data_IF_129840412660
#
_entry.id   IF_129840412660
#
_cell.length_a   1.000
_cell.length_b   1.000
_cell.length_c   1.000
_cell.angle_alpha   90.00
_cell.angle_beta   90.00
_cell.angle_gamma   90.00
#
_symmetry.space_group_name_H-M   'P 1'
#
loop_
_entity.id
_entity.type
_entity.pdbx_description
1 polymer ?
#
# COMPACT_ATOMS: atom_id res chain seq x y z
N UNK A 1 -36.59 2.84 26.64
CA UNK A 1 -35.05 2.94 27.54
C UNK A 1 -33.97 2.84 26.45
N UNK A 2 -34.25 2.18 25.21
CA UNK A 2 -33.24 1.70 24.49
C UNK A 2 -32.60 2.70 23.85
N UNK A 3 -33.29 4.47 23.43
CA UNK A 3 -32.90 5.19 22.83
C UNK A 3 -31.72 6.10 23.71
N UNK A 4 -31.83 6.10 25.46
CA UNK A 4 -31.21 6.65 26.36
C UNK A 4 -30.06 5.61 26.24
N UNK A 5 -29.69 4.65 25.97
CA UNK A 5 -28.57 3.62 26.03
C UNK A 5 -27.63 4.23 24.81
N UNK A 6 -28.65 4.15 23.68
CA UNK A 6 -27.35 4.66 21.99
C UNK A 6 -26.97 6.24 22.60
N UNK A 7 -27.54 6.97 23.15
CA UNK A 7 -27.12 8.56 23.32
C UNK A 7 -25.88 8.37 24.65
N UNK A 8 -25.93 7.81 25.38
CA UNK A 8 -25.12 7.13 26.13
C UNK A 8 -23.50 6.88 25.92
N UNK A 9 -23.89 6.04 24.63
CA UNK A 9 -22.69 5.87 23.98
C UNK A 9 -22.01 7.03 23.23
N UNK A 10 -23.15 7.54 22.61
CA UNK A 10 -22.17 8.97 21.94
C UNK A 10 -21.66 9.82 22.76
N UNK A 11 -22.33 10.38 23.95
CA UNK A 11 -21.38 11.08 24.67
C UNK A 11 -19.82 10.36 25.43
N UNK A 12 -20.29 9.11 25.56
CA UNK A 12 -19.02 8.50 25.80
C UNK A 12 -17.99 8.52 24.80
N UNK A 13 -18.26 7.78 23.56
CA UNK A 13 -17.49 7.56 22.77
C UNK A 13 -16.93 9.09 22.18
N UNK A 14 -17.72 10.10 22.42
CA UNK A 14 -17.47 11.59 22.15
C UNK A 14 -16.54 11.93 22.68
N UNK A 15 -16.41 12.11 24.25
CA UNK A 15 -15.37 12.06 25.21
C UNK A 15 -13.81 11.15 25.12
N UNK A 16 -14.20 9.83 24.71
CA UNK A 16 -13.05 8.91 24.32
C UNK A 16 -12.37 9.68 23.27
N UNK A 17 -12.99 9.91 22.12
CA UNK A 17 -12.69 10.26 20.81
C UNK A 17 -11.96 11.38 20.70
N UNK A 18 -12.53 12.81 21.81
CA UNK A 18 -11.89 14.09 22.16
C UNK A 18 -10.65 13.87 22.91
N UNK A 19 -10.70 12.98 23.65
CA UNK A 19 -9.52 12.97 24.40
C UNK A 19 -8.26 12.40 23.80
N UNK A 20 -8.71 10.74 22.77
CA UNK A 20 -7.46 10.50 22.08
C UNK A 20 -7.05 11.37 21.00
N UNK A 21 -7.89 12.67 20.40
CA UNK A 21 -7.38 13.63 19.45
C UNK A 21 -6.54 14.68 20.31
N UNK A 22 -7.16 14.89 21.70
CA UNK A 22 -6.74 16.25 22.69
C UNK A 22 -5.30 15.90 23.18
N UNK A 23 -5.02 14.64 23.44
CA UNK A 23 -3.99 14.27 24.41
C UNK A 23 -3.25 13.32 23.49
N UNK A 24 -3.85 12.12 23.00
CA UNK A 24 -2.85 11.27 22.53
C UNK A 24 -2.17 11.55 21.43
N UNK A 25 -3.18 12.00 20.20
CA UNK A 25 -2.43 12.42 18.83
C UNK A 25 -1.44 13.57 19.09
N UNK A 26 -2.21 14.81 19.35
CA UNK A 26 -0.87 15.76 20.07
C UNK A 26 0.27 15.60 20.73
N UNK A 27 0.41 14.62 21.34
CA UNK A 27 1.36 14.24 22.23
C UNK A 27 1.05 14.96 23.71
N UNK A 28 0.23 15.82 24.12
CA UNK A 28 -0.06 16.42 25.29
C UNK A 28 0.24 15.61 26.05
N UNK A 29 -0.45 14.97 26.56
CA UNK A 29 -0.87 13.32 27.38
C UNK A 29 -1.06 12.03 26.70
N UNK A 30 0.37 11.83 25.61
CA UNK A 30 0.25 10.50 25.76
C UNK A 30 1.46 10.20 24.44
N UNK A 31 1.27 8.87 23.83
CA UNK A 31 2.25 8.25 23.39
C UNK A 31 2.65 9.14 21.70
N UNK A 32 1.72 9.71 21.38
CA UNK A 32 1.50 10.15 19.82
C UNK A 32 1.46 8.81 18.51
N UNK A 33 1.18 9.34 17.43
CA UNK A 33 1.38 8.69 16.51
C UNK A 33 2.22 8.29 15.40
N UNK A 34 2.33 7.69 14.73
CA UNK A 34 3.05 7.14 13.99
C UNK A 34 3.42 8.68 12.71
N UNK A 35 4.41 9.19 12.18
CA UNK A 35 4.42 9.79 11.31
C UNK A 35 5.61 9.47 10.37
N UNK A 36 5.77 9.63 9.37
CA UNK A 36 7.24 9.71 8.06
C UNK A 36 7.31 10.54 7.20
N UNK A 37 8.19 10.40 6.88
CA UNK A 37 8.57 11.35 5.29
C UNK A 37 7.48 10.65 3.90
N UNK A 38 7.61 11.27 2.64
CA UNK A 38 6.96 10.88 1.83
C UNK A 38 7.29 9.52 1.52
N UNK A 39 8.78 9.06 1.09
CA UNK A 39 9.24 8.21 1.15
C UNK A 39 9.33 6.88 2.13
N UNK A 40 8.75 7.15 3.42
CA UNK A 40 8.83 5.99 4.43
C UNK A 40 10.16 5.91 4.68
N UNK A 41 11.11 6.62 5.41
CA UNK A 41 12.62 6.24 4.96
C UNK A 41 12.86 6.44 6.81
N UNK A 42 12.42 7.40 7.31
CA UNK A 42 12.21 7.88 8.43
C UNK A 42 11.31 7.91 9.28
N UNK A 43 10.14 7.09 9.14
CA UNK A 43 9.05 7.28 9.92
C UNK A 43 9.32 6.73 12.03
N UNK A 44 8.78 7.21 12.22
CA UNK A 44 9.02 7.27 14.36
C UNK A 44 7.65 7.82 14.77
N UNK A 45 7.54 7.84 16.04
CA UNK A 45 6.46 8.10 16.27
C UNK A 45 6.28 9.98 17.28
N UNK A 46 5.76 10.35 16.62
CA UNK A 46 6.05 12.05 16.87
C UNK A 46 4.52 12.99 16.96
N UNK A 47 4.92 13.91 18.09
CA UNK A 47 3.69 14.79 18.60
C UNK A 47 2.99 15.37 16.58
N UNK A 48 1.82 15.94 17.10
CA UNK A 48 1.36 16.35 15.67
C UNK A 48 -0.15 17.62 16.34
N UNK A 49 0.60 18.62 15.50
CA UNK A 49 0.84 19.69 15.75
C UNK A 49 -1.39 19.91 14.62
N UNK A 50 -2.33 20.31 15.01
CA UNK A 50 -3.52 20.45 14.61
C UNK A 50 -3.42 21.34 13.34
N UNK A 51 -4.12 20.76 12.18
CA UNK A 51 -4.42 21.78 11.17
C UNK A 51 -5.52 21.97 10.94
N UNK A 52 -6.04 23.22 10.93
CA UNK A 52 -7.23 24.06 10.56
C UNK A 52 -7.97 24.91 9.55
N UNK A 53 -6.72 24.62 8.61
CA UNK A 53 -7.32 25.55 7.35
C UNK A 53 -7.65 24.15 6.41
N UNK A 54 -7.75 24.16 5.07
CA UNK A 54 -8.07 23.51 3.60
C UNK A 54 -7.07 22.26 4.20
N UNK A 55 -5.72 22.60 4.62
CA UNK A 55 -4.83 21.42 4.63
C UNK A 55 -5.09 20.24 5.26
N UNK A 56 -6.15 20.23 6.64
CA UNK A 56 -6.56 19.41 7.46
C UNK A 56 -7.29 18.53 6.91
N UNK A 57 -8.12 18.41 5.66
CA UNK A 57 -8.75 17.69 4.62
C UNK A 57 -7.80 16.53 3.59
N UNK A 58 -6.44 16.82 3.71
CA UNK A 58 -5.30 15.90 2.50
C UNK A 58 -5.36 14.94 3.23
N UNK A 59 -5.10 13.58 3.01
CA UNK A 59 -5.15 12.17 3.36
C UNK A 59 -4.24 12.14 4.20
N UNK A 60 -3.25 12.94 3.43
CA UNK A 60 -1.57 12.65 3.70
C UNK A 60 -0.76 13.72 4.68
N UNK A 61 -1.51 14.54 5.17
CA UNK A 61 -1.43 15.46 6.23
C UNK A 61 -2.06 15.17 7.75
N UNK A 62 -0.75 14.59 8.34
CA UNK A 62 -1.58 14.49 9.99
C UNK A 62 -2.19 15.09 10.72
N UNK A 63 -1.80 16.54 10.47
CA UNK A 63 -2.66 17.19 11.51
C UNK A 63 -4.42 17.28 11.27
N UNK A 64 -4.48 17.18 9.77
CA UNK A 64 -6.20 16.70 9.67
C UNK A 64 -6.46 15.80 10.85
N UNK A 65 -5.94 14.77 11.49
CA UNK A 65 -6.31 13.34 12.18
C UNK A 65 -6.70 13.97 13.39
N UNK A 66 -6.15 15.26 13.89
CA UNK A 66 -6.07 15.09 15.46
C UNK A 66 -7.46 16.55 15.76
N UNK A 67 -6.98 17.39 14.49
CA UNK A 67 -8.32 18.08 13.89
C UNK A 67 -9.62 17.35 13.87
N UNK A 68 -9.51 16.28 13.13
CA UNK A 68 -10.76 15.69 12.98
C UNK A 68 -11.10 15.12 14.19
N UNK A 69 -10.30 14.35 15.25
CA UNK A 69 -11.12 13.71 16.56
C UNK A 69 -11.19 14.87 17.26
N UNK A 70 -10.98 15.84 17.51
CA UNK A 70 -11.16 17.05 18.23
C UNK A 70 -12.70 17.90 18.20
N UNK A 71 -12.69 18.48 16.88
CA UNK A 71 -13.81 19.02 16.03
C UNK A 71 -15.12 17.98 15.79
N UNK A 72 -14.95 16.53 15.61
CA UNK A 72 -15.98 15.38 15.23
C UNK A 72 -16.57 15.02 16.40
N UNK A 73 -15.82 15.20 17.42
CA UNK A 73 -15.94 14.75 19.15
C UNK A 73 -16.92 16.01 19.88
N UNK A 74 -16.23 16.96 19.71
CA UNK A 74 -17.04 18.20 20.06
C UNK A 74 -18.78 18.67 19.64
N UNK A 75 -18.46 17.86 18.15
CA UNK A 75 -19.71 17.89 17.67
C UNK A 75 -21.01 16.64 18.15
N UNK A 76 -20.44 15.47 18.29
CA UNK A 76 -21.01 14.36 18.92
C UNK A 76 -20.97 14.39 20.29
N UNK A 77 -20.51 15.38 21.38
CA UNK A 77 -21.05 15.82 22.48
C UNK A 77 -21.85 16.64 22.57
N UNK A 78 -21.86 17.44 21.60
CA UNK A 78 -23.22 18.30 21.67
C UNK A 78 -24.36 17.70 21.17
N UNK A 79 -24.45 16.85 20.12
CA UNK A 79 -25.68 15.86 19.68
C UNK A 79 -25.91 14.66 20.75
N UNK A 80 -24.90 14.72 21.59
CA UNK A 80 -25.47 13.50 22.75
C UNK A 80 -26.20 14.61 23.46
N UNK A 81 -25.85 15.36 24.04
CA UNK A 81 -26.60 16.07 25.05
C UNK A 81 -27.67 16.66 24.79
N UNK A 82 -27.89 17.18 23.22
CA UNK A 82 -29.05 17.60 22.93
C UNK A 82 -30.10 16.39 22.57
N UNK A 83 -29.65 15.38 22.29
CA UNK A 83 -30.77 13.90 22.60
C UNK A 83 -30.80 13.36 23.96
N UNK A 84 -30.03 13.53 24.55
CA UNK A 84 -30.17 13.39 26.43
C UNK A 84 -31.89 14.26 26.69
N UNK A 85 -30.98 15.68 26.64
CA UNK A 85 -32.34 16.57 26.81
C UNK A 85 -34.18 16.25 25.77
N UNK A 86 -33.26 15.73 24.35
CA UNK A 86 -34.86 15.54 23.87
C UNK A 86 -35.05 14.35 23.01
N UNK A 87 -36.96 14.27 23.41
CA UNK A 87 -36.99 12.75 23.19
C UNK A 87 -37.66 12.68 21.65
N UNK A 88 -37.35 11.53 21.05
CA UNK A 88 -37.75 11.59 19.94
C UNK A 88 -39.13 11.40 18.67
N UNK A 89 -39.02 12.89 18.18
CA UNK A 89 -40.81 12.69 17.91
C UNK A 89 -41.35 11.24 17.57
N UNK A 90 -42.80 11.58 17.97
CA UNK A 90 -43.92 10.19 18.22
C UNK A 90 -43.63 9.67 16.33
N UNK A 91 -43.88 10.51 15.41
CA UNK A 91 -44.02 10.11 13.78
C UNK A 91 -42.33 9.09 13.82
N UNK A 92 -41.41 9.93 13.72
CA UNK A 92 -39.91 8.82 13.62
C UNK A 92 -39.36 7.69 14.82
N UNK A 93 -39.90 8.19 16.02
CA UNK A 93 -39.85 6.50 16.64
C UNK A 93 -40.44 5.65 16.28
N UNK A 94 -42.25 5.78 15.59
CA UNK A 94 -42.75 4.54 15.17
C UNK A 94 -42.24 4.52 13.53
N UNK A 95 -41.79 5.66 12.60
CA UNK A 95 -41.42 5.16 11.36
C UNK A 95 -39.93 4.56 11.30
N UNK A 96 -39.04 4.71 11.86
CA UNK A 96 -37.71 4.44 12.14
C UNK A 96 -37.73 3.14 12.67
N UNK A 97 -38.74 2.26 13.81
CA UNK A 97 -38.81 1.03 14.46
C UNK A 97 -37.75 1.23 15.59
N UNK A 98 -37.50 2.12 16.52
CA UNK A 98 -36.21 2.59 16.87
C UNK A 98 -35.60 2.14 18.07
N UNK A 99 -36.34 0.78 18.58
CA UNK A 99 -35.75 -0.34 19.16
C UNK A 99 -34.27 -1.40 18.83
N UNK A 100 -34.36 -0.82 17.54
CA UNK A 100 -32.51 -1.69 17.13
C UNK A 100 -31.16 -1.12 17.19
N UNK A 101 -30.02 -1.76 17.36
CA UNK A 101 -29.03 -0.84 17.22
C UNK A 101 -27.99 -1.69 16.19
N UNK A 102 -26.87 -0.87 16.24
CA UNK A 102 -25.51 -0.90 15.68
C UNK A 102 -24.46 -0.76 14.85
N UNK A 103 -23.46 -0.77 14.65
CA UNK A 103 -22.43 -0.05 13.71
C UNK A 103 -21.16 1.40 14.43
N UNK A 104 -20.17 1.57 13.87
CA UNK A 104 -18.61 1.06 13.78
C UNK A 104 -17.77 1.94 14.12
N UNK A 105 -16.35 1.89 13.61
CA UNK A 105 -15.22 2.49 14.26
C UNK A 105 -14.25 2.52 12.57
N UNK A 106 -12.95 3.40 12.66
CA UNK A 106 -12.45 3.86 11.74
C UNK A 106 -10.79 3.70 11.53
N UNK A 107 -10.03 3.69 10.70
CA UNK A 107 -8.21 3.23 10.90
C UNK A 107 -7.35 4.22 9.60
N UNK A 108 -6.01 3.70 9.97
CA UNK A 108 -5.19 4.92 8.84
C UNK A 108 -4.01 3.90 8.36
N UNK A 109 -3.05 3.94 7.46
CA UNK A 109 -2.32 3.32 6.89
C UNK A 109 -0.92 3.16 6.22
N UNK A 110 -0.21 3.96 6.98
CA UNK A 110 1.42 4.11 6.62
C UNK A 110 2.30 3.01 6.06
N UNK A 111 3.00 3.38 4.94
CA UNK A 111 4.17 2.44 4.41
C UNK A 111 5.02 1.40 5.45
N UNK A 112 5.48 1.91 5.82
CA UNK A 112 6.87 1.20 6.99
C UNK A 112 5.64 0.13 7.89
N UNK A 113 4.02 0.35 8.17
CA UNK A 113 4.21 -0.41 8.84
C UNK A 113 3.04 -1.81 7.96
N UNK A 114 2.76 -1.56 6.98
CA UNK A 114 1.36 -1.90 5.77
C UNK A 114 2.67 -2.44 4.74
N UNK A 115 3.48 -2.09 4.21
CA UNK A 115 4.19 -2.65 3.13
C UNK A 115 3.70 -0.90 2.23
N UNK A 116 4.25 -0.90 0.95
CA UNK A 116 4.16 0.23 -0.09
C UNK A 116 2.50 -0.07 -0.79
N UNK A 117 2.10 0.67 -1.84
CA UNK A 117 0.85 0.82 -2.13
C UNK A 117 1.60 0.29 -4.07
N UNK A 118 0.27 -0.68 -4.65
CA UNK A 118 0.37 -0.79 -6.28
C UNK A 118 0.70 0.14 -6.65
N UNK A 119 -0.13 1.27 -6.36
CA UNK A 119 -0.13 2.97 -7.29
C UNK A 119 1.61 3.30 -7.39
N UNK A 120 2.40 3.10 -5.98
CA UNK A 120 3.52 3.63 -6.42
C UNK A 120 4.24 2.25 -7.53
N UNK A 121 4.08 1.21 -7.52
CA UNK A 121 4.71 0.67 -8.17
C UNK A 121 4.17 1.16 -9.86
N UNK A 122 2.98 1.50 -9.73
CA UNK A 122 2.67 1.11 -11.52
C UNK A 122 3.03 2.59 -11.90
N UNK A 123 2.96 3.79 -11.25
CA UNK A 123 3.64 5.13 -11.19
C UNK A 123 5.36 5.26 -11.31
N UNK A 124 5.80 3.92 -10.84
CA UNK A 124 7.23 4.22 -10.47
C UNK A 124 7.87 5.30 -9.70
N UNK A 125 6.88 5.41 -8.89
CA UNK A 125 7.32 6.69 -7.51
C UNK A 125 8.38 6.68 -6.89
N UNK A 126 9.13 5.38 -6.14
CA UNK A 126 10.92 5.04 -5.78
C UNK A 126 11.24 5.71 -6.96
N UNK A 127 11.40 4.91 -7.90
CA UNK A 127 12.28 4.57 -9.41
C UNK A 127 12.47 6.09 -9.50
N UNK A 128 11.51 6.91 -9.68
CA UNK A 128 11.58 8.55 -10.07
C UNK A 128 12.49 9.23 -8.69
N UNK A 129 12.00 9.26 -7.49
CA UNK A 129 12.79 9.74 -6.18
C UNK A 129 14.55 8.93 -6.16
N UNK A 130 14.85 7.90 -7.05
CA UNK A 130 15.79 7.24 -7.12
C UNK A 130 16.69 7.65 -7.96
N UNK A 131 16.26 7.86 -9.23
CA UNK A 131 17.16 8.91 -10.10
C UNK A 131 16.94 10.15 -9.88
N UNK A 132 15.66 10.87 -9.18
CA UNK A 132 16.01 12.22 -8.84
C UNK A 132 17.56 12.42 -7.76
N UNK A 133 17.49 11.72 -6.51
CA UNK A 133 18.65 11.73 -6.49
C UNK A 133 20.00 11.17 -6.55
N UNK A 134 20.14 10.19 -8.02
CA UNK A 134 21.31 9.89 -8.47
C UNK A 134 21.82 10.80 -9.13
N UNK A 135 20.82 11.52 -9.94
CA UNK A 135 21.15 12.77 -11.01
C UNK A 135 21.62 13.95 -10.16
N UNK A 136 21.00 14.25 -8.84
CA UNK A 136 21.09 15.43 -8.10
C UNK A 136 22.87 15.09 -7.43
N UNK A 137 23.59 14.12 -7.52
CA UNK A 137 24.45 13.57 -6.94
C UNK A 137 25.50 14.10 -8.04
N UNK A 138 25.06 13.55 -9.60
CA UNK A 138 25.81 13.88 -10.49
C UNK A 138 26.20 15.07 -11.13
N UNK A 139 24.99 15.82 -10.74
CA UNK A 139 25.40 17.30 -10.67
C UNK A 139 26.33 17.88 -9.60
N UNK A 140 26.69 17.19 -8.58
CA UNK A 140 27.69 17.17 -7.66
C UNK A 140 28.67 16.85 -8.17
N UNK A 141 28.84 16.55 -9.17
CA UNK A 141 30.04 16.00 -9.71
C UNK A 141 30.52 14.76 -8.90
N UNK A 142 29.63 14.39 -8.28
CA UNK A 142 29.99 13.05 -8.11
C UNK A 142 30.33 11.75 -9.23
N UNK A 143 30.94 10.48 -9.26
CA UNK A 143 31.48 9.44 -9.77
C UNK A 143 29.72 8.86 -9.81
N UNK A 144 29.29 7.87 -10.86
CA UNK A 144 28.08 7.03 -11.01
C UNK A 144 28.16 6.16 -9.77
N UNK A 145 29.20 5.69 -9.49
CA UNK A 145 29.34 4.43 -8.14
C UNK A 145 29.07 5.19 -7.40
N UNK A 146 29.58 5.98 -6.58
CA UNK A 146 29.45 6.96 -5.41
C UNK A 146 28.27 7.66 -5.74
N UNK A 147 27.71 7.77 -6.85
CA UNK A 147 25.57 8.55 -6.35
C UNK A 147 25.04 7.80 -6.33
N UNK A 148 25.14 6.25 -7.06
CA UNK A 148 24.18 4.94 -6.45
C UNK A 148 24.90 4.61 -5.37
N UNK A 149 26.14 4.80 -4.37
CA UNK A 149 26.66 4.15 -3.10
C UNK A 149 25.54 5.02 -2.32
N UNK A 150 25.44 6.49 -2.60
CA UNK A 150 24.63 7.49 -1.33
C UNK A 150 22.70 7.02 -1.16
N UNK A 151 22.24 6.12 -2.42
CA UNK A 151 21.04 5.43 -2.25
C UNK A 151 20.61 4.61 -0.94
N UNK A 152 19.80 5.12 -0.27
CA UNK A 152 19.33 3.94 1.07
C UNK A 152 18.97 3.00 0.36
N UNK A 153 19.36 1.86 1.15
CA UNK A 153 18.55 0.47 0.48
C UNK A 153 17.41 0.29 0.93
N UNK A 154 16.79 0.99 1.77
CA UNK A 154 15.59 0.70 2.12
C UNK A 154 14.61 1.58 1.25
N UNK A 155 15.36 2.40 0.33
CA UNK A 155 14.61 2.91 -0.68
C UNK A 155 14.76 2.17 -2.35
N UNK A 156 15.81 1.32 -1.67
CA UNK A 156 16.06 0.39 -3.43
C UNK A 156 14.88 -0.35 -2.72
N UNK A 157 14.33 -0.95 -1.51
CA UNK A 157 13.54 -2.05 -1.42
C UNK A 157 12.23 -2.13 -1.82
N UNK A 158 12.11 -0.50 -1.58
CA UNK A 158 10.59 -0.15 -1.95
C UNK A 158 10.56 -0.20 -3.45
N UNK A 159 11.63 0.15 -4.03
CA UNK A 159 11.41 -0.18 -5.77
C UNK A 159 11.35 -1.71 -6.37
N UNK A 160 11.49 -2.56 -5.13
CA UNK A 160 11.56 -4.13 -5.91
C UNK A 160 9.47 -4.36 -6.04
N UNK A 161 9.22 -5.24 -6.87
CA UNK A 161 7.81 -5.16 -6.74
C UNK A 161 7.35 -6.84 -6.02
N UNK A 162 7.84 -7.50 -5.49
CA UNK A 162 8.02 -8.34 -4.61
C UNK A 162 7.07 -7.63 -3.41
N UNK A 163 6.96 -6.39 -3.01
CA UNK A 163 6.71 -5.45 -2.15
C UNK A 163 5.51 -4.97 -2.64
N UNK A 164 5.05 -5.05 -4.06
CA UNK A 164 3.56 -4.40 -4.29
C UNK A 164 2.70 -5.94 -3.75
N UNK A 165 1.68 -4.72 -3.06
CA UNK A 165 0.81 -5.49 -2.31
C UNK A 165 -0.09 -6.42 -3.49
N UNK A 166 -0.53 -5.81 -4.99
CA UNK A 166 -1.04 -6.67 -6.13
C UNK A 166 -0.49 -7.66 -6.48
N UNK A 167 1.16 -8.24 -6.22
CA UNK A 167 1.07 -9.50 -6.64
C UNK A 167 0.94 -10.69 -5.79
N UNK A 168 0.00 -10.49 -4.86
CA UNK A 168 0.15 -12.00 -3.63
C UNK A 168 -1.19 -12.82 -4.69
N UNK A 169 -1.47 -14.34 -4.02
CA UNK A 169 -2.58 -14.83 -4.21
C UNK A 169 -3.46 -15.23 -3.22
N UNK A 170 -4.55 -15.81 -3.63
CA UNK A 170 -5.66 -16.06 -2.25
C UNK A 170 -5.65 -17.28 -1.22
N UNK A 171 -4.85 -17.95 -1.87
CA UNK A 171 -4.29 -19.74 -1.38
C UNK A 171 -2.97 -19.30 -0.59
N UNK A 172 -1.96 -18.51 -1.31
CA UNK A 172 -0.86 -18.63 -1.38
C UNK A 172 -0.16 -17.69 0.14
N UNK A 173 -0.64 -18.94 1.40
CA UNK A 173 -1.01 -18.27 2.96
C UNK A 173 0.64 -18.14 3.68
N UNK A 174 0.68 -17.16 4.19
CA UNK A 174 1.84 -17.23 4.84
C UNK A 174 2.85 -15.61 4.83
N UNK A 175 4.37 -15.85 5.24
CA UNK A 175 4.57 -14.38 4.87
C UNK A 175 5.18 -14.00 3.53
N UNK A 176 5.75 -12.72 3.56
CA UNK A 176 6.20 -12.40 1.86
C UNK A 176 7.79 -13.28 1.51
N UNK A 177 8.24 -13.33 2.68
CA UNK A 177 9.35 -14.00 2.84
C UNK A 177 9.36 -15.29 2.69
N UNK A 178 8.43 -16.23 2.53
CA UNK A 178 7.90 -17.54 2.28
C UNK A 178 8.34 -17.48 0.17
N UNK A 179 8.59 -16.46 -0.40
CA UNK A 179 8.58 -16.53 -1.84
C UNK A 179 9.77 -15.94 -1.88
N UNK A 180 10.03 -14.58 -1.55
CA UNK A 180 11.43 -13.55 -1.17
C UNK A 180 12.10 -13.61 -0.31
N UNK A 181 12.12 -14.48 0.45
CA UNK A 181 13.18 -14.99 1.12
C UNK A 181 13.01 -13.72 2.28
N UNK A 182 14.13 -14.15 2.81
CA UNK A 182 15.00 -12.97 3.83
C UNK A 182 16.08 -11.81 2.71
N UNK A 183 15.53 -10.36 2.81
CA UNK A 183 16.54 -10.10 1.84
C UNK A 183 17.54 -9.78 2.61
N UNK A 184 18.80 -9.97 2.25
CA UNK A 184 19.99 -9.86 2.98
C UNK A 184 20.68 -8.86 2.27
N UNK A 185 20.91 -8.25 1.20
CA UNK A 185 21.83 -6.92 1.00
C UNK A 185 21.27 -6.61 -0.52
N UNK A 186 21.53 -5.15 -0.80
CA UNK A 186 20.77 -4.64 -1.95
C UNK A 186 22.14 -5.07 -3.00
N UNK A 187 22.37 -5.19 -4.53
CA UNK A 187 23.09 -5.98 -5.24
C UNK A 187 23.82 -4.91 -6.00
N UNK A 188 22.91 -3.81 -5.84
CA UNK A 188 23.76 -2.38 -6.55
C UNK A 188 22.63 -2.18 -7.99
N UNK A 189 22.60 -1.27 -8.74
CA UNK A 189 21.69 -0.53 -9.89
C UNK A 189 22.42 -1.17 -10.92
N UNK A 190 21.59 -2.25 -12.08
CA UNK A 190 22.19 -2.98 -12.91
C UNK A 190 21.68 -2.12 -14.19
N UNK A 191 22.99 -1.47 -14.71
CA UNK A 191 23.20 -0.75 -15.71
C UNK A 191 23.71 -1.44 -17.17
N UNK A 192 22.31 -2.06 -18.04
CA UNK A 192 22.91 -2.78 -19.24
C UNK A 192 23.26 -2.14 -20.17
N UNK A 193 24.51 -2.06 -21.04
CA UNK A 193 25.12 -2.09 -22.54
C UNK A 193 25.06 -2.80 -23.43
N UNK A 194 24.86 -2.16 -25.15
CA UNK A 194 25.45 -2.99 -25.97
C UNK A 194 27.00 -2.52 -25.96
N UNK A 195 27.09 -3.37 -27.70
CA UNK A 195 28.09 -3.36 -28.04
C UNK A 195 28.73 -2.16 -28.27
N UNK A 196 27.88 -1.20 -28.49
CA UNK A 196 28.18 0.37 -29.15
C UNK A 196 28.45 1.15 -27.86
N UNK A 197 27.92 0.71 -26.72
CA UNK A 197 28.58 1.42 -25.29
C UNK A 197 26.74 2.14 -25.01
N UNK A 198 25.56 2.04 -25.80
CA UNK A 198 24.32 2.49 -25.49
C UNK A 198 24.04 2.17 -24.73
N UNK A 199 23.36 3.18 -23.03
CA UNK A 199 22.55 2.63 -22.11
C UNK A 199 20.96 1.61 -22.62
N UNK A 200 21.23 1.11 -22.11
CA UNK A 200 19.76 -0.23 -21.89
C UNK A 200 18.74 -0.14 -20.78
N UNK A 201 17.66 -0.42 -20.99
CA UNK A 201 16.69 -0.64 -19.70
C UNK A 201 15.59 -1.51 -19.91
N UNK A 202 15.68 -2.43 -19.20
CA UNK A 202 15.02 -3.40 -18.86
C UNK A 202 13.21 -2.85 -18.50
N UNK A 203 12.49 -3.33 -19.23
CA UNK A 203 10.98 -3.27 -19.59
C UNK A 203 10.33 -4.40 -17.98
N UNK A 204 10.42 -2.98 -17.11
CA UNK A 204 9.86 -3.93 -15.90
C UNK A 204 8.44 -4.26 -15.71
N UNK A 205 8.04 -5.23 -15.16
CA UNK A 205 6.84 -6.26 -14.78
C UNK A 205 5.76 -5.16 -14.46
N UNK A 206 4.52 -5.11 -15.55
CA UNK A 206 3.20 -4.77 -15.30
C UNK A 206 2.74 -5.14 -13.98
N UNK A 207 1.95 -4.92 -13.09
CA UNK A 207 1.22 -5.49 -11.96
C UNK A 207 0.66 -6.55 -12.24
N UNK A 208 -0.29 -6.74 -13.25
CA UNK A 208 -0.84 -7.82 -13.93
C UNK A 208 -0.59 -9.05 -14.03
N UNK A 209 0.93 -9.30 -14.37
CA UNK A 209 1.57 -10.04 -15.12
C UNK A 209 1.82 -10.91 -14.26
N UNK A 210 1.79 -12.70 -14.53
CA UNK A 210 2.62 -13.18 -13.10
C UNK A 210 3.73 -13.59 -14.02
N UNK A 211 3.68 -13.65 -15.59
CA UNK A 211 4.76 -14.33 -15.99
C UNK A 211 5.16 -12.88 -17.28
N UNK A 212 6.42 -12.22 -17.67
CA UNK A 212 6.45 -11.47 -19.04
C UNK A 212 8.12 -11.37 -19.00
N UNK A 213 7.99 -11.48 -20.59
CA UNK A 213 9.20 -11.25 -21.24
C UNK A 213 10.30 -10.55 -20.94
N UNK A 214 11.30 -10.98 -21.11
CA UNK A 214 12.56 -10.14 -20.34
C UNK A 214 13.20 -8.95 -21.93
N UNK A 215 12.54 -7.94 -22.43
CA UNK A 215 12.93 -7.01 -23.64
C UNK A 215 13.53 -5.55 -22.87
N UNK A 216 14.79 -4.87 -23.43
CA UNK A 216 15.27 -4.15 -23.34
C UNK A 216 15.35 -2.97 -24.47
N UNK A 217 14.93 -1.83 -24.03
CA UNK A 217 14.76 -0.90 -24.76
C UNK A 217 16.02 0.51 -24.65
N UNK A 218 16.31 1.24 -25.21
CA UNK A 218 17.34 2.32 -25.71
C UNK A 218 16.44 3.49 -24.73
N UNK A 219 17.22 5.09 -24.76
CA UNK A 219 16.93 5.41 -24.18
C UNK A 219 14.99 6.51 -24.74
N UNK A 220 15.23 6.23 -26.31
CA UNK A 220 14.01 5.98 -27.45
C UNK A 220 12.87 5.07 -27.23
N UNK A 221 12.91 4.47 -26.54
CA UNK A 221 12.27 3.28 -26.04
C UNK A 221 12.45 2.38 -27.46
N UNK A 222 12.85 2.07 -28.37
CA UNK A 222 13.05 1.52 -29.12
C UNK A 222 14.11 -0.38 -28.96
N UNK A 223 13.62 -1.52 -29.02
CA UNK A 223 14.00 -2.51 -28.67
C UNK A 223 15.27 -2.88 -28.99
N UNK A 224 16.09 -3.14 -28.22
CA UNK A 224 17.70 -3.51 -28.63
C UNK A 224 18.13 -4.66 -28.02
N UNK A 225 17.53 -5.43 -27.16
CA UNK A 225 18.08 -7.05 -26.96
C UNK A 225 16.77 -7.10 -26.18
N UNK A 226 16.57 -8.60 -26.38
CA UNK A 226 15.91 -9.58 -25.37
C UNK A 226 16.31 -11.40 -25.02
N UNK A 227 15.32 -11.76 -24.86
CA UNK A 227 15.63 -13.04 -24.44
C UNK A 227 14.55 -14.06 -25.05
N UNK A 228 14.45 -14.35 -26.14
CA UNK A 228 13.69 -14.98 -27.57
C UNK A 228 13.30 -16.08 -27.04
N UNK A 229 11.81 -16.64 -27.35
CA UNK A 229 11.82 -17.32 -27.11
C UNK A 229 11.66 -18.72 -27.82
N UNK A 230 11.62 -18.36 -29.03
CA UNK A 230 12.26 -19.25 -30.27
C UNK A 230 13.57 -18.59 -31.14
N UNK A 231 14.58 -19.46 -31.05
CA UNK A 231 15.81 -19.28 -31.32
C UNK A 231 16.09 -19.12 -32.71
N UNK A 232 15.47 -19.76 -33.50
CA UNK A 232 15.79 -19.96 -35.14
C UNK A 232 15.99 -18.87 -36.01
N UNK A 233 15.13 -17.83 -35.68
CA UNK A 233 15.10 -16.29 -36.31
C UNK A 233 15.12 -15.15 -35.15
N UNK A 234 16.01 -15.75 -33.72
CA UNK A 234 16.60 -14.89 -33.15
C UNK A 234 17.72 -13.39 -33.81
N UNK A 235 17.68 -11.76 -33.51
CA UNK A 235 18.27 -11.16 -34.42
C UNK A 235 18.69 -9.98 -32.98
N UNK A 236 17.79 -10.10 -31.83
CA UNK A 236 18.44 -9.31 -30.57
C UNK A 236 18.77 -9.83 -29.46
N UNK A 237 18.87 -11.07 -29.76
CA UNK A 237 19.10 -11.92 -28.15
C UNK A 237 20.95 -11.06 -27.55
N UNK A 238 21.10 -10.98 -26.17
CA UNK A 238 22.26 -11.47 -25.76
C UNK A 238 23.21 -11.45 -26.39
N UNK A 239 24.11 -12.34 -27.21
CA UNK A 239 24.88 -12.96 -27.62
C UNK A 239 25.21 -12.43 -29.20
N UNK A 240 24.11 -11.62 -30.16
CA UNK A 240 24.35 -11.20 -30.70
C UNK A 240 24.30 -10.23 -30.93
N UNK A 241 23.89 -8.92 -29.63
CA UNK A 241 23.69 -8.09 -29.74
C UNK A 241 25.26 -7.49 -28.80
N UNK A 242 25.91 -8.62 -27.76
CA UNK A 242 27.25 -8.48 -27.42
C UNK A 242 26.79 -7.56 -26.31
N UNK A 243 25.58 -7.83 -25.41
CA UNK A 243 25.28 -6.96 -24.15
C UNK A 243 26.01 -7.19 -22.81
N UNK A 244 26.53 -6.03 -22.19
CA UNK A 244 26.99 -6.26 -20.88
C UNK A 244 26.32 -5.71 -19.90
N UNK A 245 26.67 -5.95 -18.51
CA UNK A 245 25.32 -5.51 -17.41
C UNK A 245 26.55 -4.49 -16.58
N UNK A 246 26.70 -4.07 -16.11
CA UNK A 246 27.57 -3.25 -15.01
C UNK A 246 26.71 -2.84 -13.90
N UNK A 247 27.51 -2.84 -12.15
CA UNK A 247 26.82 -2.56 -11.24
C UNK A 247 27.12 -1.51 -11.09
N UNK A 248 26.42 -0.69 -10.10
CA UNK A 248 27.03 1.01 -9.34
C UNK A 248 25.97 0.89 -7.60
N UNK A 249 26.70 1.05 -6.75
CA UNK A 249 26.45 0.54 -5.44
C UNK A 249 26.06 -0.61 -5.30
N UNK A 250 25.84 -0.75 -3.80
CA UNK A 250 25.61 -2.06 -3.25
C UNK A 250 26.91 -2.86 -3.46
N UNK A 251 26.10 -4.67 -2.76
CA UNK A 251 27.80 -5.87 -3.21
C UNK A 251 28.55 -5.63 -4.33
N UNK A 252 27.94 -5.16 -5.55
CA UNK A 252 28.10 -5.51 -6.55
C UNK A 252 28.77 -4.63 -7.45
N UNK A 253 29.33 -2.94 -6.90
CA UNK A 253 29.54 -1.71 -6.96
C UNK A 253 31.09 -2.22 -8.05
N UNK A 254 30.93 -1.69 -8.94
CA UNK A 254 32.25 -1.33 -10.24
C UNK A 254 32.10 -2.74 -10.45
N UNK A 255 31.66 -3.78 -10.84
CA UNK A 255 31.45 -5.54 -11.34
C UNK A 255 30.92 -5.39 -12.96
N UNK A 256 31.40 -5.25 -13.85
CA UNK A 256 31.00 -5.73 -15.00
C UNK A 256 30.76 -7.31 -15.22
N UNK A 257 30.02 -7.86 -15.85
CA UNK A 257 29.61 -9.27 -16.66
C UNK A 257 29.21 -9.24 -18.20
N UNK A 258 29.82 -9.84 -18.94
CA UNK A 258 30.00 -9.80 -20.55
C UNK A 258 29.27 -11.39 -20.91
N UNK A 259 29.07 -12.48 -19.47
CA UNK A 259 28.86 -13.48 -19.67
C UNK A 259 27.41 -13.75 -20.68
N UNK A 260 26.66 -14.19 -21.29
CA UNK A 260 25.47 -14.31 -21.87
C UNK A 260 24.23 -14.77 -20.84
N UNK A 261 25.25 -15.65 -19.83
CA UNK A 261 24.48 -16.48 -18.94
C UNK A 261 23.96 -15.28 -17.89
N UNK A 262 24.81 -14.90 -17.31
CA UNK A 262 25.01 -13.98 -16.08
C UNK A 262 23.69 -12.53 -16.43
N UNK A 263 24.44 -11.82 -17.42
CA UNK A 263 23.93 -10.95 -18.42
C UNK A 263 22.20 -11.51 -18.24
N UNK A 264 21.92 -12.19 -19.00
CA UNK A 264 20.32 -12.59 -18.87
C UNK A 264 19.82 -13.08 -17.20
N UNK A 265 20.62 -13.64 -16.36
CA UNK A 265 20.27 -13.73 -14.58
C UNK A 265 19.96 -12.15 -14.44
N UNK A 266 20.71 -11.45 -14.41
CA UNK A 266 20.47 -10.30 -13.78
C UNK A 266 19.60 -9.12 -14.59
N UNK A 267 19.39 -9.33 -16.09
CA UNK A 267 17.73 -8.78 -16.93
C UNK A 267 16.49 -9.59 -16.61
N UNK A 268 16.53 -10.74 -15.89
CA UNK A 268 15.02 -10.99 -15.35
C UNK A 268 15.43 -11.03 -14.03
N UNK A 269 16.06 -10.37 -13.06
CA UNK A 269 15.66 -9.96 -12.02
C UNK A 269 15.38 -8.36 -12.20
N UNK A 270 16.41 -7.72 -13.16
CA UNK A 270 15.95 -6.07 -12.86
C UNK A 270 14.80 -6.11 -13.61
N UNK A 271 13.61 -6.67 -14.48
CA UNK A 271 12.31 -6.80 -14.90
C UNK A 271 11.24 -6.57 -13.80
N UNK A 272 11.72 -6.98 -12.48
CA UNK A 272 11.21 -6.93 -11.02
C UNK A 272 11.51 -5.94 -10.42
N UNK A 273 11.97 -4.96 -10.63
CA UNK A 273 12.61 -4.01 -10.10
C UNK A 273 13.84 -3.55 -9.41
N UNK A 274 14.51 -2.85 -8.56
CA UNK A 274 15.96 -3.17 -7.88
C UNK A 274 16.33 -4.34 -7.26
N UNK A 275 17.67 -4.76 -7.66
CA UNK A 275 18.21 -5.97 -7.54
C UNK A 275 18.86 -6.64 -5.94
N UNK A 276 18.32 -7.69 -5.55
CA UNK A 276 18.94 -7.77 -3.60
C UNK A 276 19.08 -9.34 -3.96
N UNK A 277 20.06 -9.53 -2.94
CA UNK A 277 20.63 -10.89 -2.12
C UNK A 277 19.76 -11.42 -1.14
N UNK A 278 19.06 -13.09 -1.46
CA UNK A 278 17.63 -13.29 -0.93
C UNK A 278 18.06 -14.63 -0.46
N UNK A 279 18.12 -14.45 0.79
CA UNK A 279 18.28 -16.48 1.88
C UNK A 279 17.45 -17.29 1.77
N UNK A 280 17.56 -18.28 0.60
CA UNK A 280 17.24 -19.68 0.78
C UNK A 280 16.69 -20.85 1.14
N UNK A 281 17.66 -20.40 2.09
CA UNK A 281 18.34 -21.69 3.44
C UNK A 281 17.15 -21.77 4.47
N UNK A 282 17.06 -20.26 4.71
CA UNK A 282 16.24 -20.10 6.25
C UNK A 282 15.07 -20.22 6.27
N UNK A 283 14.17 -20.34 5.09
CA UNK A 283 12.68 -20.49 5.27
C UNK A 283 12.49 -21.62 3.44
N UNK A 284 11.11 -22.40 4.08
CA UNK A 284 10.88 -23.12 2.75
C UNK A 284 10.25 -22.30 1.91
N UNK A 285 11.38 -22.25 0.59
CA UNK A 285 10.97 -21.44 -0.62
C UNK A 285 9.86 -21.97 -1.30
N UNK A 286 8.72 -21.23 -1.86
CA UNK A 286 8.41 -21.63 -2.60
C UNK A 286 8.12 -20.97 -3.97
N UNK A 287 8.56 -20.05 -4.22
CA UNK A 287 8.60 -18.94 -5.64
C UNK A 287 7.58 -18.55 -5.64
N UNK A 288 6.47 -17.92 -5.09
CA UNK A 288 5.16 -17.33 -5.61
C UNK A 288 4.90 -16.63 -5.25
N UNK A 289 4.86 -15.24 -5.48
CA UNK A 289 4.76 -13.61 -4.72
C UNK A 289 2.97 -13.95 -4.33
N UNK A 290 3.47 -13.44 -2.76
CA UNK A 290 2.68 -13.04 -1.69
C UNK A 290 1.76 -11.89 -1.37
N UNK A 291 1.06 -11.78 -0.79
CA UNK A 291 0.18 -10.08 -0.83
C UNK A 291 1.34 -9.79 1.08
N UNK A 292 0.98 -8.46 1.41
CA UNK A 292 1.41 -7.56 2.55
C UNK A 292 0.05 -7.35 3.36
N UNK A 293 -0.03 -7.36 4.59
CA UNK A 293 -0.86 -7.05 5.72
C UNK A 293 -1.61 -5.80 4.52
N UNK A 294 -1.02 -4.62 3.77
CA UNK A 294 -2.35 -3.87 2.93
C UNK A 294 -3.04 -4.76 2.63
N UNK A 295 -2.77 -5.98 1.58
CA UNK A 295 -3.91 -6.19 0.39
C UNK A 295 -4.35 -7.38 1.91
N UNK A 296 -4.12 -7.87 2.47
CA UNK A 296 -5.14 -8.82 3.39
C UNK A 296 -6.22 -8.18 4.20
N UNK A 297 -5.82 -6.82 4.45
CA UNK A 297 -6.81 -6.02 4.96
C UNK A 297 -7.94 -5.52 4.33
N UNK A 298 -7.18 -5.06 3.19
CA UNK A 298 -7.90 -4.68 1.97
C UNK A 298 -8.80 -5.73 1.88
N UNK A 299 -8.48 -6.42 1.38
CA UNK A 299 -9.58 -7.94 0.85
C UNK A 299 -10.57 -8.35 2.34
N UNK A 300 -10.49 -8.37 3.30
CA UNK A 300 -11.23 -8.54 4.11
C UNK A 300 -11.96 -7.34 4.32
N UNK A 301 -11.79 -6.43 4.42
CA UNK A 301 -12.93 -5.44 4.89
C UNK A 301 -13.64 -5.42 3.83
N UNK A 302 -13.36 -5.41 2.53
CA UNK A 302 -14.06 -5.17 1.14
C UNK A 302 -14.74 -5.82 1.53
N UNK A 303 -14.81 -7.55 1.41
CA UNK A 303 -15.42 -8.56 1.86
C UNK A 303 -16.76 -8.47 2.46
N UNK A 304 -16.17 -8.47 3.90
CA UNK A 304 -17.25 -8.17 5.08
C UNK A 304 -18.40 -6.42 4.83
N UNK A 305 -17.67 -5.85 4.45
CA UNK A 305 -18.56 -4.47 3.62
C UNK A 305 -19.87 -4.94 2.79
N UNK A 306 -19.34 -6.01 1.98
CA UNK A 306 -20.59 -6.28 0.96
C UNK A 306 -21.08 -7.41 1.92
N UNK A 307 -20.83 -7.88 2.54
CA UNK A 307 -21.63 -8.99 3.33
C UNK A 307 -22.41 -8.61 4.49
N UNK A 308 -21.84 -7.09 5.11
CA UNK A 308 -22.66 -6.04 5.96
C UNK A 308 -23.90 -5.70 4.88
N UNK A 309 -23.49 -5.07 3.52
CA UNK A 309 -24.69 -4.41 2.64
C UNK A 309 -25.71 -5.44 2.94
N UNK A 310 -25.99 -6.52 2.72
CA UNK A 310 -26.09 -7.64 1.98
C UNK A 310 -27.38 -7.99 3.44
N UNK A 311 -26.33 -7.89 4.64
CA UNK A 311 -26.96 -8.14 6.37
C UNK A 311 -28.00 -6.88 6.36
N UNK A 312 -27.32 -5.58 6.16
CA UNK A 312 -28.40 -4.43 6.25
C UNK A 312 -29.91 -4.38 5.20
N UNK A 313 -29.55 -4.81 4.18
CA UNK A 313 -30.69 -5.14 3.26
C UNK A 313 -31.84 -6.28 3.72
N UNK A 314 -30.95 -7.04 4.55
CA UNK A 314 -32.18 -8.35 4.72
C UNK A 314 -32.56 -8.02 6.35
N UNK A 315 -32.17 -7.23 7.38
CA UNK A 315 -32.44 -7.00 8.46
C UNK A 315 -33.93 -6.07 8.21
N UNK A 316 -33.43 -4.66 7.55
CA UNK A 316 -34.38 -3.71 7.48
C UNK A 316 -35.66 -4.04 7.19
N UNK A 317 -36.40 -4.90 5.90
CA UNK A 317 -37.17 -4.65 5.51
C UNK A 317 -37.80 -6.13 5.88
N UNK A 318 -36.56 -6.93 7.11
CA UNK A 318 -37.46 -7.74 8.09
C UNK A 318 -38.04 -6.73 9.61
N UNK A 319 -37.39 -5.95 9.68
CA UNK A 319 -37.90 -4.73 10.70
C UNK A 319 -39.37 -4.28 10.23
N UNK A 320 -38.99 -4.00 8.99
CA UNK A 320 -40.10 -2.70 8.68
C UNK A 320 -41.53 -3.56 8.30
N UNK A 321 -41.66 -5.07 7.91
CA UNK A 321 -42.78 -5.91 7.40
C UNK A 321 -42.65 -7.46 8.43
N UNK A 322 -42.15 -6.40 10.01
CA UNK A 322 -42.31 -7.61 10.33
C UNK A 322 -43.70 -8.95 11.05
N UNK A 323 -44.75 -7.69 10.91
CA UNK A 323 -46.16 -8.06 11.13
C UNK A 323 -46.40 -8.83 10.16
N UNK A 324 -46.30 -8.81 8.66
CA UNK A 324 -46.28 -10.22 7.71
C UNK A 324 -45.27 -11.07 7.58
N UNK A 325 -44.18 -11.16 7.99
CA UNK A 325 -42.94 -12.02 8.34
C UNK A 325 -43.03 -13.37 8.48
N UNK A 326 -44.42 -14.12 9.26
CA UNK A 326 -45.09 -15.28 8.53
C UNK A 326 -46.11 -15.83 7.67
N UNK A 327 -46.72 -14.71 6.72
CA UNK A 327 -47.86 -14.70 6.07
C UNK A 327 -48.16 -13.11 5.90
N UNK A 328 -48.94 -13.19 4.65
CA UNK A 328 -49.98 -12.01 4.54
C UNK A 328 -50.87 -12.23 5.24
N UNK A 329 -51.84 -11.59 6.09
CA UNK A 329 -53.40 -11.92 6.46
C UNK A 329 -54.27 -12.74 5.32
N UNK A 330 -54.39 -13.90 5.84
CA UNK A 330 -55.39 -14.90 4.65
C UNK A 330 -56.88 -13.93 4.14
N UNK A 331 -57.36 -13.29 5.00
CA UNK A 331 -58.41 -12.66 4.90
C UNK A 331 -58.22 -11.34 4.30
N UNK A 332 -57.31 -11.10 3.45
CA UNK A 332 -57.17 -9.79 2.66
C UNK A 332 -57.88 -9.98 1.47
N UNK A 333 -58.65 -8.83 1.42
CA UNK A 333 -59.02 -8.46 -0.26
C UNK A 333 -58.20 -8.59 -1.26
N UNK A 334 -58.68 -8.91 -2.55
CA UNK A 334 -57.11 -8.80 -3.59
C UNK A 334 -58.25 -7.82 -4.63
#
# INVERSE_FOLDING_TARGET
MKTKVLIRSYLTLGLACFGFGAFHVTGLYGPRIWVSDPYGLTGKIQPVSLAMGAEGFDPFVPGGIASHHIAASTLRILAGLFHLSVRPPQRLYKGLRMGNIETVLSTITPIELFGPTRYQWDQGYFQQEIYRRVSAGLDENLSLSEAWSKIPEKLAFYDYIGNNPAKGGLFRAGSMDNRDEIAVGWLGHPVCRDKEGRKLFVRRMPTFFETFPVVLVDGDGIVRVDVPFRRAESKYSVEQVGATVEFYGGELNGVSYSDPVTVKKYARCAQLGENFELDRATLKYDGVFRSSPRGWFTFGHATFALLFFFGHIWHDPRTLFRDVFAGIDPDLDV
#
